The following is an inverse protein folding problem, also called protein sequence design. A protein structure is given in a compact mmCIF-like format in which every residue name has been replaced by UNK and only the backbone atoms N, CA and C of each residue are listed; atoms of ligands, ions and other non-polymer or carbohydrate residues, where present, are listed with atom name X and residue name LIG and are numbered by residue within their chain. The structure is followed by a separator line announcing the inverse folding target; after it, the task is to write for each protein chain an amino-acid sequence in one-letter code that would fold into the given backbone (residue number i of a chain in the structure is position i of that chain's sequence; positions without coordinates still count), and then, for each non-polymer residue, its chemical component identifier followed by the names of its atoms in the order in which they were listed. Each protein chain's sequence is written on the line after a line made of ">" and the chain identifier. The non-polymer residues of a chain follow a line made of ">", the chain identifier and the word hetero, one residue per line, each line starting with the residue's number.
data_IF_635132398794
#
_entry.id   IF_635132398794
#
_cell.length_a   1.000
_cell.length_b   1.000
_cell.length_c   1.000
_cell.angle_alpha   90.00
_cell.angle_beta   90.00
_cell.angle_gamma   90.00
#
_symmetry.space_group_name_H-M   'P 1'
#
loop_
_entity.id
_entity.type
_entity.pdbx_description
1 polymer ?
#
# COMPACT_ATOMS: atom_id res chain seq x y z
N UNK A 1 -8.77 5.96 9.84
CA UNK A 1 -9.45 7.04 10.99
C UNK A 1 -11.04 7.45 10.89
N UNK A 2 -11.02 7.97 9.84
CA UNK A 2 -12.04 9.12 9.17
C UNK A 2 -13.48 7.98 8.84
N UNK A 3 -12.91 6.85 8.24
CA UNK A 3 -14.07 6.37 7.63
C UNK A 3 -14.78 5.27 8.80
N UNK A 4 -13.89 4.65 9.88
CA UNK A 4 -13.89 4.30 11.05
C UNK A 4 -14.69 4.64 12.05
N UNK A 5 -14.51 6.09 12.37
CA UNK A 5 -15.66 7.54 13.36
C UNK A 5 -16.66 7.35 12.89
N UNK A 6 -16.79 7.83 11.63
CA UNK A 6 -17.95 7.93 11.03
C UNK A 6 -18.79 6.78 10.16
N UNK A 7 -18.43 5.60 10.22
CA UNK A 7 -19.05 4.94 9.50
C UNK A 7 -19.58 3.61 10.32
N UNK A 8 -18.98 3.83 11.61
CA UNK A 8 -19.28 3.02 12.68
C UNK A 8 -19.00 1.32 12.86
N UNK A 9 -17.27 1.35 12.38
CA UNK A 9 -16.38 0.19 11.93
C UNK A 9 -15.26 0.32 12.65
N UNK A 10 -14.86 -0.90 13.39
CA UNK A 10 -13.64 -0.94 13.25
C UNK A 10 -12.49 -1.88 13.14
N UNK A 11 -11.47 -1.99 11.94
CA UNK A 11 -11.22 -2.78 11.47
C UNK A 11 -10.14 -2.47 9.91
N UNK A 12 -9.36 -3.54 9.51
CA UNK A 12 -8.08 -2.90 8.41
C UNK A 12 -8.72 -3.11 7.15
N UNK A 13 -10.37 -3.57 7.10
CA UNK A 13 -11.05 -3.65 5.80
C UNK A 13 -11.78 -2.29 5.99
N UNK A 14 -11.64 -1.49 4.92
CA UNK A 14 -13.08 -0.44 4.75
C UNK A 14 -14.40 -1.46 4.20
N UNK A 15 -15.48 -0.52 4.20
CA UNK A 15 -16.51 -1.03 3.61
C UNK A 15 -16.50 -1.29 2.19
N UNK A 16 -15.70 -0.58 1.44
CA UNK A 16 -16.04 -0.85 0.34
C UNK A 16 -14.86 -1.93 0.02
N UNK A 17 -14.67 -3.13 0.76
CA UNK A 17 -13.56 -4.69 0.66
C UNK A 17 -12.30 -4.07 0.91
N UNK A 18 -11.70 -2.60 0.67
CA UNK A 18 -10.10 -2.74 0.08
C UNK A 18 -9.62 -2.32 1.83
N UNK A 19 -8.05 -3.59 1.42
CA UNK A 19 -7.20 -3.09 2.25
C UNK A 19 -6.32 -2.00 2.56
N UNK A 20 -5.67 -1.70 3.59
CA UNK A 20 -4.31 -0.59 3.67
C UNK A 20 -3.40 -0.87 2.12
N UNK A 21 -3.09 -1.48 1.68
CA UNK A 21 -2.49 -1.92 0.55
C UNK A 21 -2.69 -1.11 -0.79
N UNK A 22 -4.13 -1.59 -0.81
CA UNK A 22 -5.23 -0.77 -2.29
C UNK A 22 -5.44 -0.25 -1.66
N UNK A 23 -5.79 0.85 -0.69
CA UNK A 23 -5.27 2.54 -0.19
C UNK A 23 -4.59 3.26 -0.97
N UNK A 24 -3.52 2.38 -0.22
CA UNK A 24 -2.14 3.01 -0.64
C UNK A 24 -1.79 3.32 -2.39
N UNK A 25 -2.14 2.38 -3.00
CA UNK A 25 -2.07 2.22 -3.90
C UNK A 25 -3.39 3.14 -4.76
N UNK A 26 -4.19 3.09 -4.39
CA UNK A 26 -5.16 4.04 -4.92
C UNK A 26 -5.01 5.89 -4.67
N UNK A 27 -4.26 6.03 -3.41
CA UNK A 27 -3.80 7.29 -3.09
C UNK A 27 -2.53 8.18 -3.96
N UNK A 28 -1.42 7.07 -3.93
CA UNK A 28 -0.45 7.50 -4.86
C UNK A 28 -0.36 6.23 -5.97
N UNK A 29 -0.44 7.14 -7.04
CA UNK A 29 -0.69 5.79 -8.28
C UNK A 29 0.34 5.77 -8.76
N UNK A 30 1.52 6.01 -8.13
CA UNK A 30 2.98 6.18 -8.62
C UNK A 30 3.56 5.26 -7.50
N UNK A 31 3.04 5.11 -6.47
CA UNK A 31 3.96 4.21 -5.48
C UNK A 31 3.83 2.76 -5.95
N UNK A 32 5.34 1.80 -5.85
CA UNK A 32 5.56 0.65 -6.00
C UNK A 32 6.41 0.15 -4.61
N UNK A 33 5.25 -0.54 -4.07
CA UNK A 33 5.51 -1.11 -2.62
C UNK A 33 6.11 -2.72 -2.25
N UNK A 34 7.12 -2.68 -2.15
CA UNK A 34 7.66 -4.03 -1.58
C UNK A 34 6.56 -4.73 -0.36
N UNK A 35 6.45 -3.96 0.74
CA UNK A 35 5.70 -4.27 1.82
C UNK A 35 4.77 -2.94 2.48
N UNK A 36 3.48 -3.48 2.70
CA UNK A 36 3.07 -2.79 3.81
C UNK A 36 2.37 -2.98 4.84
N UNK A 37 1.99 -2.33 5.96
CA UNK A 37 1.26 -3.10 7.49
C UNK A 37 0.51 -2.13 7.73
N UNK A 38 -0.60 -1.92 8.65
CA UNK A 38 -1.28 -0.71 8.82
C UNK A 38 -1.70 -1.74 10.50
N UNK A 39 -1.46 -0.53 11.36
CA UNK A 39 -1.93 -0.59 12.82
C UNK A 39 -3.16 0.27 12.87
N UNK A 40 -4.08 -0.14 13.30
CA UNK A 40 -5.39 0.32 14.26
C UNK A 40 -5.10 0.35 15.25
N UNK A 41 -5.86 1.77 16.23
CA UNK A 41 -5.99 1.67 17.20
C UNK A 41 -7.33 2.64 17.53
N UNK A 42 -7.95 2.64 18.91
CA UNK A 42 -9.40 3.63 19.24
C UNK A 42 -9.25 3.48 20.97
N UNK A 43 -9.66 4.23 21.24
CA UNK A 43 -9.99 4.75 22.83
C UNK A 43 -11.00 5.44 22.53
N UNK A 44 -12.55 4.81 23.83
CA UNK A 44 -13.23 5.39 23.95
C UNK A 44 -13.67 6.65 24.93
N UNK A 45 -14.53 8.21 24.45
CA UNK A 45 -14.18 8.83 25.37
C UNK A 45 -14.84 8.26 26.70
N UNK A 46 -14.36 7.88 27.70
CA UNK A 46 -15.05 7.56 28.85
C UNK A 46 -15.31 9.07 29.82
N UNK A 47 -16.50 9.13 30.40
CA UNK A 47 -17.02 9.68 31.14
C UNK A 47 -16.09 10.79 31.74
N UNK A 48 -15.71 12.07 31.23
CA UNK A 48 -14.61 13.14 31.89
C UNK A 48 -14.35 14.20 30.92
N UNK A 49 -13.01 14.37 31.30
CA UNK A 49 -12.12 15.44 30.00
C UNK A 49 -10.61 14.64 29.94
N UNK A 50 -11.21 14.27 28.64
CA UNK A 50 -9.93 13.86 27.69
C UNK A 50 -8.99 14.87 27.56
N UNK A 51 -7.96 14.41 28.13
CA UNK A 51 -6.78 15.46 27.65
C UNK A 51 -6.20 14.78 26.51
N UNK A 52 -5.91 15.19 25.18
CA UNK A 52 -5.49 14.53 23.91
C UNK A 52 -4.21 14.06 24.32
N UNK A 53 -3.53 14.92 25.41
CA UNK A 53 -1.84 13.67 25.07
C UNK A 53 -1.74 12.68 25.95
N UNK A 54 -3.25 12.40 27.24
CA UNK A 54 -3.38 11.04 27.54
C UNK A 54 -3.78 9.94 26.78
N UNK A 55 -5.04 10.45 25.96
CA UNK A 55 -5.06 9.72 24.88
C UNK A 55 -4.24 9.10 23.60
N UNK A 56 -3.51 10.03 23.39
CA UNK A 56 -2.70 9.89 22.39
C UNK A 56 -1.13 8.24 22.95
N UNK A 57 -0.94 8.64 24.43
CA UNK A 57 0.24 8.14 25.27
C UNK A 57 -0.35 6.85 25.36
N UNK A 58 -1.79 6.68 25.64
CA UNK A 58 -2.43 5.51 25.65
C UNK A 58 -2.97 4.58 24.59
N UNK A 59 -3.31 5.58 23.34
CA UNK A 59 -3.06 4.58 22.35
C UNK A 59 -2.06 3.95 21.44
N UNK A 60 -0.60 4.87 22.14
CA UNK A 60 1.08 4.46 22.04
C UNK A 60 0.96 3.19 22.70
N UNK A 61 0.72 3.36 24.19
CA UNK A 61 1.42 2.47 24.71
C UNK A 61 0.59 0.96 24.42
N UNK A 62 -0.93 0.94 24.13
CA UNK A 62 -1.58 -0.19 23.73
C UNK A 62 -1.07 -1.26 22.30
N UNK A 63 -0.44 0.08 21.23
CA UNK A 63 0.35 -0.45 19.75
C UNK A 63 1.01 -1.02 20.58
N UNK A 64 2.00 -0.47 21.17
CA UNK A 64 3.34 -1.44 21.85
C UNK A 64 3.26 -2.37 22.65
N UNK A 65 2.41 -2.47 23.31
CA UNK A 65 1.80 -3.66 24.09
C UNK A 65 1.40 -4.72 23.37
N UNK A 66 1.01 -4.54 21.96
CA UNK A 66 0.87 -5.63 20.97
C UNK A 66 1.87 -6.28 20.26
N UNK A 67 1.91 -7.49 20.39
CA UNK A 67 3.53 -7.98 19.68
C UNK A 67 3.24 -7.61 18.22
N UNK A 68 2.10 -7.74 17.54
CA UNK A 68 1.96 -7.65 16.18
C UNK A 68 1.89 -6.09 15.86
N UNK A 69 1.18 -5.21 16.32
CA UNK A 69 1.90 -3.52 15.87
C UNK A 69 2.66 -3.30 16.57
N UNK A 70 3.66 -3.85 17.58
CA UNK A 70 4.74 -3.53 17.88
C UNK A 70 5.76 -3.76 16.58
N UNK A 71 5.68 -5.00 16.58
CA UNK A 71 6.71 -5.59 15.02
C UNK A 71 6.23 -4.49 13.95
N UNK A 72 5.39 -4.18 13.23
CA UNK A 72 5.01 -2.82 12.52
C UNK A 72 5.81 -1.80 12.35
N UNK A 73 5.50 -1.18 13.88
CA UNK A 73 6.31 -0.07 14.73
C UNK A 73 7.80 -0.57 14.47
N UNK A 74 8.54 -1.12 14.72
CA UNK A 74 10.08 -1.33 15.18
C UNK A 74 10.15 -2.29 13.63
N UNK A 75 9.79 -2.27 12.69
CA UNK A 75 10.21 -3.19 11.44
C UNK A 75 11.01 -2.00 10.67
N UNK A 76 12.25 -2.42 10.33
CA UNK A 76 13.66 -1.55 10.28
C UNK A 76 13.36 -1.57 8.62
N UNK A 77 12.36 -2.32 7.80
CA UNK A 77 12.75 -1.91 6.34
C UNK A 77 11.50 -1.37 5.69
N UNK A 78 10.54 -0.78 6.42
CA UNK A 78 9.81 0.53 6.49
C UNK A 78 10.50 2.01 6.13
N UNK A 79 10.11 1.92 5.02
CA UNK A 79 10.32 3.44 4.44
C UNK A 79 10.00 4.68 5.10
N UNK A 80 8.68 4.84 4.96
CA UNK A 80 7.82 5.75 5.27
C UNK A 80 6.60 5.12 6.29
N UNK A 81 6.17 6.06 7.08
CA UNK A 81 4.83 5.96 7.42
C UNK A 81 3.89 7.54 7.39
N UNK A 82 2.51 7.06 7.45
CA UNK A 82 1.17 7.78 7.36
C UNK A 82 0.32 7.75 8.60
N UNK A 83 -0.23 8.96 9.15
CA UNK A 83 -0.75 8.31 10.37
C UNK A 83 -2.23 9.25 10.14
N UNK A 84 -3.14 8.79 10.45
CA UNK A 84 -4.61 9.38 10.70
C UNK A 84 -4.95 9.75 11.89
N UNK A 85 -5.29 10.45 12.13
CA UNK A 85 -6.57 10.79 14.01
C UNK A 85 -7.89 11.45 13.28
N UNK A 86 -8.73 10.84 14.32
CA UNK A 86 -10.04 11.45 14.00
C UNK A 86 -10.20 11.69 15.61
N UNK A 87 -11.15 12.64 16.15
CA UNK A 87 -11.16 12.84 17.57
C UNK A 87 -12.98 13.22 17.37
N UNK A 88 -13.77 12.63 18.06
CA UNK A 88 -15.49 13.06 17.86
C UNK A 88 -15.50 12.64 19.19
N UNK A 89 -17.16 13.41 19.71
CA UNK A 89 -17.53 12.80 21.04
C UNK A 89 -17.01 11.77 21.47
N UNK A 90 -17.52 10.49 20.82
CA UNK A 90 -17.37 9.13 21.54
C UNK A 90 -15.63 8.69 21.28
N UNK A 91 -14.98 9.20 20.76
CA UNK A 91 -13.67 9.00 20.98
C UNK A 91 -12.13 9.33 20.29
N UNK A 92 -11.23 8.49 20.30
CA UNK A 92 -9.95 8.60 19.47
C UNK A 92 -9.82 7.75 18.16
N UNK A 93 -9.40 8.09 17.07
CA UNK A 93 -9.14 6.40 16.38
C UNK A 93 -7.90 6.61 15.74
N UNK A 94 -6.92 5.96 15.58
CA UNK A 94 -5.69 6.17 15.03
C UNK A 94 -5.80 5.11 13.80
N UNK A 95 -4.70 5.18 12.86
CA UNK A 95 -4.14 4.41 11.83
C UNK A 95 -2.87 4.93 11.13
N UNK A 96 -1.94 3.86 11.51
CA UNK A 96 -0.63 4.11 11.59
C UNK A 96 -0.66 3.18 9.95
N UNK A 97 -0.03 3.68 8.98
CA UNK A 97 -0.08 2.69 7.48
C UNK A 97 1.67 2.83 7.20
N UNK A 98 2.66 1.78 7.51
CA UNK A 98 3.53 1.58 6.66
C UNK A 98 4.19 1.21 5.74
N UNK A 99 5.29 1.62 4.75
CA UNK A 99 5.48 1.31 3.74
C UNK A 99 6.52 1.16 3.32
N UNK A 100 6.98 -0.02 2.83
CA UNK A 100 8.60 -0.16 2.22
C UNK A 100 8.28 0.28 1.29
N UNK A 101 8.92 1.81 0.55
CA UNK A 101 8.24 2.27 -0.59
C UNK A 101 9.92 2.19 -1.88
N UNK A 102 9.47 0.77 -2.41
CA UNK A 102 10.75 0.23 -3.18
C UNK A 102 11.21 0.85 -3.92
N UNK A 103 10.41 1.38 -4.95
CA UNK A 103 10.02 2.66 -6.27
C UNK A 103 8.88 2.89 -6.87
N UNK A 104 9.08 4.01 -7.67
CA UNK A 104 7.86 4.76 -7.67
C UNK A 104 7.85 5.11 -9.23
N UNK A 105 6.50 4.90 -9.84
CA UNK A 105 6.81 4.99 -11.21
C UNK A 105 6.75 6.61 -11.83
N UNK A 106 7.29 7.35 -13.16
CA UNK A 106 7.89 8.77 -12.96
C UNK A 106 6.79 9.26 -13.49
N UNK A 107 5.68 8.64 -13.74
CA UNK A 107 4.06 9.33 -13.93
C UNK A 107 2.76 8.47 -13.21
N UNK A 108 1.84 9.12 -12.58
CA UNK A 108 1.00 8.49 -12.12
C UNK A 108 0.32 7.05 -13.41
N UNK A 109 -0.08 5.91 -13.06
CA UNK A 109 -0.85 5.31 -13.51
C UNK A 109 -2.02 5.54 -13.90
N UNK A 110 -2.83 5.40 -15.00
CA UNK A 110 -4.07 6.02 -15.27
C UNK A 110 -4.87 4.68 -14.46
N UNK A 111 -6.37 5.46 -14.00
CA UNK A 111 -7.24 4.38 -13.53
C UNK A 111 -7.77 3.20 -14.75
N UNK A 112 -7.76 4.28 -15.76
CA UNK A 112 -8.62 3.48 -17.04
C UNK A 112 -7.39 2.97 -18.08
N UNK A 113 -7.25 2.44 -18.31
CA UNK A 113 -5.94 2.18 -20.07
C UNK A 113 -7.45 1.31 -20.87
N UNK A 114 -6.69 1.32 -22.22
CA UNK A 114 -6.94 0.31 -23.14
C UNK A 114 -6.39 -0.95 -23.40
N UNK A 115 -7.05 -2.09 -24.25
CA UNK A 115 -6.05 -2.74 -24.82
C UNK A 115 -4.86 -1.84 -25.86
N UNK A 116 -3.80 -2.55 -26.00
CA UNK A 116 -3.08 -2.01 -26.97
C UNK A 116 -2.44 -0.25 -26.67
N UNK A 117 -2.64 0.10 -25.44
CA UNK A 117 -2.04 1.70 -24.44
C UNK A 117 -0.75 1.36 -24.36
N UNK A 118 0.26 2.17 -24.20
CA UNK A 118 1.80 2.50 -24.05
C UNK A 118 1.27 2.54 -22.23
N UNK A 119 2.77 2.08 -21.78
CA UNK A 119 3.23 2.13 -20.55
C UNK A 119 4.25 3.25 -20.77
N UNK A 120 4.12 4.84 -21.31
CA UNK A 120 5.05 5.63 -21.41
C UNK A 120 5.69 5.85 -19.99
N UNK A 121 6.05 4.82 -19.05
CA UNK A 121 6.79 5.64 -17.75
C UNK A 121 7.62 4.53 -17.47
N UNK A 122 8.62 4.95 -16.77
CA UNK A 122 9.65 4.13 -16.51
C UNK A 122 10.01 4.26 -14.63
N UNK A 123 10.34 3.09 -14.08
CA UNK A 123 10.08 3.01 -12.98
C UNK A 123 11.06 3.28 -12.43
N UNK A 124 11.72 4.23 -11.15
CA UNK A 124 12.88 4.59 -10.63
C UNK A 124 12.22 3.16 -9.30
N UNK A 125 13.77 2.22 -9.00
CA UNK A 125 13.72 0.83 -8.22
C UNK A 125 14.75 1.19 -7.26
N UNK A 126 14.41 1.27 -6.57
CA UNK A 126 15.68 1.57 -5.16
C UNK A 126 16.50 0.24 -4.69
N UNK A 127 17.49 0.37 -5.39
CA UNK A 127 18.57 -0.66 -5.41
C UNK A 127 18.43 -1.79 -6.39
N UNK A 128 17.49 -1.88 -7.67
CA UNK A 128 17.06 -2.35 -8.50
C UNK A 128 17.04 -1.54 -9.87
N UNK A 129 17.82 -2.58 -10.83
CA UNK A 129 17.52 -2.60 -12.17
C UNK A 129 16.16 -3.04 -13.11
N UNK A 130 15.24 -1.82 -13.67
CA UNK A 130 14.10 -2.26 -13.98
C UNK A 130 14.10 -3.43 -14.95
N UNK A 131 13.26 -4.24 -15.41
CA UNK A 131 13.35 -4.99 -16.29
C UNK A 131 12.02 -5.00 -17.15
N UNK A 132 10.89 -5.11 -16.79
CA UNK A 132 9.41 -5.01 -17.27
C UNK A 132 8.17 -4.85 -16.82
N UNK A 133 7.12 -4.73 -16.88
CA UNK A 133 6.51 -4.83 -16.36
C UNK A 133 5.62 -5.63 -16.58
N UNK A 134 4.62 -6.66 -15.45
CA UNK A 134 3.74 -7.04 -15.27
C UNK A 134 2.78 -7.06 -15.26
N UNK A 135 1.07 -7.52 -15.27
CA UNK A 135 0.20 -8.08 -14.71
C UNK A 135 -0.45 -8.75 -13.84
N UNK A 136 -0.80 -8.92 -13.21
CA UNK A 136 -1.69 -9.64 -11.88
C UNK A 136 -2.97 -9.21 -11.88
N UNK A 137 -3.56 -10.46 -12.18
CA UNK A 137 -5.19 -10.60 -12.68
C UNK A 137 -5.77 -11.29 -11.31
N UNK A 138 -7.27 -11.70 -11.68
CA UNK A 138 -7.80 -12.20 -10.58
C UNK A 138 -7.22 -13.45 -10.11
N UNK A 139 -7.51 -14.69 -9.25
CA UNK A 139 -6.69 -15.87 -9.53
C UNK A 139 -5.42 -15.88 -9.14
N UNK A 140 -4.79 -14.59 -8.99
CA UNK A 140 -3.32 -14.36 -8.58
C UNK A 140 -2.42 -15.08 -9.91
N UNK A 141 -3.41 -14.74 -11.65
CA UNK A 141 -2.29 -15.00 -13.08
C UNK A 141 -1.84 -13.61 -12.54
N UNK A 142 -0.60 -14.24 -13.37
CA UNK A 142 0.63 -13.19 -13.86
C UNK A 142 0.69 -12.86 -15.35
N UNK A 143 0.53 -11.87 -15.97
CA UNK A 143 1.28 -11.74 -17.76
C UNK A 143 1.78 -10.84 -17.79
N UNK A 144 2.80 -11.09 -18.48
CA UNK A 144 4.26 -10.38 -18.65
C UNK A 144 3.53 -9.20 -19.52
N UNK A 145 3.97 -8.29 -19.05
CA UNK A 145 3.54 -6.90 -20.23
C UNK A 145 4.70 -6.58 -20.86
N UNK A 146 5.02 -5.79 -21.64
CA UNK A 146 5.98 -5.24 -22.52
C UNK A 146 5.59 -3.66 -21.96
N UNK A 147 5.88 -2.95 -23.21
CA UNK A 147 5.73 -1.38 -23.15
C UNK A 147 4.06 -0.98 -23.41
N UNK A 148 3.54 -1.90 -23.69
CA UNK A 148 1.90 -1.39 -23.70
C UNK A 148 0.88 -2.68 -22.99
N UNK A 149 -0.41 -2.40 -22.66
CA UNK A 149 -1.36 -3.37 -22.25
C UNK A 149 -1.37 -4.10 -23.76
N UNK A 150 -1.39 -5.46 -22.98
CA UNK A 150 -2.04 -6.85 -24.57
C UNK A 150 -3.45 -6.35 -24.81
N UNK A 151 -3.51 -6.55 -26.31
CA UNK A 151 -4.80 -6.80 -27.05
C UNK A 151 -6.15 -7.24 -26.29
N UNK A 152 -5.29 -8.78 -26.04
CA UNK A 152 -6.09 -9.73 -25.32
C UNK A 152 -6.50 -9.79 -23.48
N UNK A 153 -5.73 -8.23 -23.31
CA UNK A 153 -6.22 -8.21 -21.55
C UNK A 153 -7.12 -7.37 -21.27
N UNK A 154 -7.77 -7.69 -20.66
CA UNK A 154 -8.90 -7.02 -20.46
C UNK A 154 -9.60 -7.53 -18.49
N UNK A 155 -10.56 -6.29 -17.98
CA UNK A 155 -10.53 -6.60 -16.85
C UNK A 155 -10.20 -5.84 -15.66
N UNK A 156 -10.17 -5.59 -14.57
CA UNK A 156 -9.00 -5.14 -13.34
C UNK A 156 -8.03 -6.11 -13.54
N UNK A 157 -7.04 -5.46 -13.19
CA UNK A 157 -5.31 -5.96 -13.30
C UNK A 157 -4.67 -5.32 -12.17
N UNK A 158 -3.81 -5.34 -11.56
CA UNK A 158 -2.62 -4.73 -10.26
C UNK A 158 -1.33 -4.87 -11.68
N UNK A 159 -0.91 -3.71 -11.70
CA UNK A 159 0.51 -3.29 -12.13
C UNK A 159 1.45 -3.89 -11.54
N UNK A 160 2.25 -4.76 -12.27
CA UNK A 160 3.67 -5.03 -10.96
C UNK A 160 5.13 -4.40 -12.03
N UNK A 161 5.94 -4.04 -11.23
CA UNK A 161 7.18 -4.03 -11.79
C UNK A 161 8.22 -4.51 -11.44
N UNK A 162 9.07 -5.30 -12.45
CA UNK A 162 9.87 -6.44 -12.25
C UNK A 162 11.37 -5.62 -12.02
N UNK A 163 12.12 -6.09 -11.21
CA UNK A 163 13.36 -5.67 -11.01
C UNK A 163 14.56 -6.81 -10.64
N UNK A 164 15.54 -6.26 -11.39
CA UNK A 164 16.48 -7.54 -11.37
C UNK A 164 18.01 -6.61 -10.08
N UNK A 165 18.59 -7.29 -9.43
CA UNK A 165 19.68 -7.18 -8.82
C UNK A 165 20.79 -7.77 -8.97
N UNK A 166 21.83 -7.61 -8.94
CA UNK A 166 23.63 -8.79 -9.36
C UNK A 166 23.43 -9.02 -8.01
N UNK A 167 23.70 -10.32 -7.84
CA UNK A 167 24.37 -11.13 -6.13
C UNK A 167 25.74 -10.57 -6.72
N UNK A 168 26.18 -11.18 -5.27
CA UNK A 168 27.74 -11.26 -5.00
C UNK A 168 28.42 -12.19 -5.64
N UNK A 169 28.05 -12.98 -5.87
CA UNK A 169 28.53 -14.54 -6.62
C UNK A 169 28.75 -14.06 -8.47
N UNK A 170 29.25 -14.86 -9.08
CA UNK A 170 29.19 -13.85 -10.56
C UNK A 170 28.67 -14.97 -11.22
N UNK A 171 26.99 -14.53 -12.06
CA UNK A 171 25.78 -15.06 -12.46
C UNK A 171 25.20 -15.11 -11.52
N UNK A 172 24.84 -14.88 -10.45
CA UNK A 172 24.36 -14.71 -9.33
C UNK A 172 23.10 -13.65 -9.56
N UNK A 173 21.97 -13.35 -9.46
CA UNK A 173 20.62 -12.47 -9.79
C UNK A 173 19.66 -12.60 -8.95
N UNK A 174 19.07 -11.61 -7.99
CA UNK A 174 17.88 -11.64 -7.32
C UNK A 174 16.53 -10.88 -8.00
N UNK A 175 15.86 -11.03 -8.42
CA UNK A 175 14.15 -10.81 -8.78
C UNK A 175 13.73 -10.35 -7.96
N UNK A 176 13.11 -8.86 -8.00
CA UNK A 176 12.07 -8.08 -7.31
C UNK A 176 10.66 -8.03 -8.30
N UNK A 177 9.36 -8.13 -7.68
CA UNK A 177 8.43 -7.75 -8.08
C UNK A 177 7.67 -7.03 -7.36
N UNK A 178 7.31 -5.69 -7.75
CA UNK A 178 6.67 -5.13 -7.25
C UNK A 178 5.22 -4.70 -7.03
N UNK A 179 4.35 -4.90 -6.58
CA UNK A 179 2.97 -4.42 -6.52
C UNK A 179 2.69 -2.97 -6.72
N UNK A 180 2.11 -2.92 -7.91
CA UNK A 180 1.54 -0.78 -8.23
C UNK A 180 0.21 -0.55 -8.48
N UNK A 181 -0.27 0.22 -8.70
CA UNK A 181 -1.79 0.61 -8.88
C UNK A 181 -2.64 -0.07 -9.67
N UNK A 182 -3.95 -0.97 -9.18
CA UNK A 182 -4.62 -1.47 -9.62
C UNK A 182 -5.49 -0.32 -10.97
N UNK A 183 -5.51 -0.83 -12.29
CA UNK A 183 -5.83 -0.38 -13.35
C UNK A 183 -7.05 -1.26 -14.17
N UNK A 184 -8.42 -0.90 -14.59
CA UNK A 184 -9.22 -1.22 -15.24
C UNK A 184 -9.02 -1.62 -16.86
N UNK A 185 -9.15 -2.30 -17.42
CA UNK A 185 -8.63 -2.36 -18.58
C UNK A 185 -9.97 -2.95 -19.12
N UNK A 186 -10.63 -1.88 -19.92
CA UNK A 186 -11.53 -1.79 -20.85
C UNK A 186 -11.50 -1.34 -22.45
N UNK A 187 -12.80 -1.45 -23.03
CA UNK A 187 -13.14 -1.55 -24.56
C UNK A 187 -12.63 0.32 -24.28
#
# INVERSE_FOLDING_TARGET
>A
SLDMAYNGFFGHQSPDGRHHDARVAAFDRRALVKYSAENVAMVEAVRGRWNQRDAVARLHGNLMDSPGHRANILNPDITDVAMGVVRTKSGVWVTQVFVDLTGALTAPLPVRMRPGQRLDMTPALRGWHFQNFGAKQAGNRYVALGRAIPAGLHGDIELTANGRMRGEQPGLYYTIRLPGPAVTVGR
#
